data_IF_338359075709
#
_entry.id   IF_338359075709
#
_cell.length_a   1.000
_cell.length_b   1.000
_cell.length_c   1.000
_cell.angle_alpha   90.00
_cell.angle_beta   90.00
_cell.angle_gamma   90.00
#
_symmetry.space_group_name_H-M   'P 1'
#
loop_
_entity.id
_entity.type
_entity.pdbx_description
1 polymer ?
#
# COMPACT_ATOMS: atom_id res chain seq x y z
N UNK A 1 -7.75 -21.41 -12.69
CA UNK A 1 -6.83 -20.72 -11.98
C UNK A 1 -7.09 -19.14 -12.38
N UNK A 2 -6.58 -18.20 -11.56
CA UNK A 2 -6.92 -16.48 -11.97
C UNK A 2 -6.27 -16.45 -12.78
N UNK A 3 -6.36 -15.49 -13.58
CA UNK A 3 -5.37 -14.80 -14.28
C UNK A 3 -4.17 -14.40 -13.87
N UNK A 4 -2.77 -14.53 -14.16
CA UNK A 4 -1.52 -13.68 -13.53
C UNK A 4 -1.78 -12.23 -13.87
N UNK A 5 -1.30 -11.28 -12.65
CA UNK A 5 -1.14 -10.09 -12.57
C UNK A 5 0.19 -9.85 -13.43
N UNK A 6 0.05 -8.94 -14.53
CA UNK A 6 0.77 -8.67 -15.32
C UNK A 6 1.67 -7.77 -14.85
N UNK A 7 0.95 -6.62 -13.92
CA UNK A 7 1.51 -5.47 -13.21
C UNK A 7 0.79 -4.91 -11.72
N UNK A 8 1.48 -4.49 -11.09
CA UNK A 8 1.57 -3.93 -9.75
C UNK A 8 1.39 -2.26 -9.70
N UNK A 9 0.87 -1.79 -9.22
CA UNK A 9 1.12 0.07 -9.02
C UNK A 9 1.46 0.12 -7.28
N UNK A 10 2.62 0.74 -6.93
CA UNK A 10 2.80 1.47 -5.95
C UNK A 10 1.90 2.35 -5.97
N UNK A 11 1.54 2.43 -4.29
CA UNK A 11 0.49 3.84 -3.89
C UNK A 11 1.19 4.93 -3.77
N UNK A 12 1.12 5.80 -4.01
CA UNK A 12 1.95 7.20 -4.13
C UNK A 12 1.62 8.11 -2.71
N UNK A 13 0.70 8.06 -1.65
CA UNK A 13 0.50 8.13 -0.63
C UNK A 13 -0.35 7.03 0.30
N UNK A 14 0.80 5.89 1.06
CA UNK A 14 0.00 5.13 1.74
C UNK A 14 -0.77 5.42 2.78
N UNK A 15 -0.44 6.43 3.54
CA UNK A 15 -0.97 7.11 4.77
C UNK A 15 -2.75 7.41 4.40
N UNK A 16 -2.80 8.29 3.37
CA UNK A 16 -3.64 8.66 2.63
C UNK A 16 -4.38 7.91 1.97
N UNK A 17 -4.25 6.43 1.63
CA UNK A 17 -4.57 5.33 1.31
C UNK A 17 -5.27 4.58 2.97
N UNK A 18 -4.86 4.90 3.78
CA UNK A 18 -5.28 3.73 4.92
C UNK A 18 -6.28 5.36 5.42
N UNK A 19 -6.01 6.16 5.49
CA UNK A 19 -6.79 7.42 6.20
C UNK A 19 -8.41 7.60 5.36
N UNK A 20 -8.33 7.46 3.95
CA UNK A 20 -9.49 7.49 3.71
C UNK A 20 -10.62 6.20 3.42
N UNK A 21 -10.15 4.68 4.52
CA UNK A 21 -10.79 3.52 4.64
C UNK A 21 -11.30 4.79 6.21
N UNK A 22 -11.74 5.86 6.24
CA UNK A 22 -12.28 6.59 7.76
C UNK A 22 -11.82 5.94 8.78
N UNK A 23 -12.41 6.31 10.08
CA UNK A 23 -11.80 6.29 11.61
C UNK A 23 -11.75 4.92 12.02
N UNK A 24 -10.20 4.28 12.46
CA UNK A 24 -10.34 3.19 13.33
C UNK A 24 -11.01 2.91 14.29
N UNK A 25 -11.82 1.63 13.89
CA UNK A 25 -12.62 0.82 14.76
C UNK A 25 -12.44 0.52 16.53
N UNK A 26 -11.47 1.08 17.07
CA UNK A 26 -11.01 0.69 18.66
C UNK A 26 -11.53 2.28 19.58
N UNK A 27 -12.08 1.97 20.17
CA UNK A 27 -12.97 2.83 21.02
C UNK A 27 -11.74 2.32 22.26
N UNK A 28 -11.41 3.90 22.51
CA UNK A 28 -10.56 4.98 23.04
C UNK A 28 -9.18 4.69 23.12
N UNK A 29 -8.88 3.78 22.34
CA UNK A 29 -7.29 4.21 21.31
C UNK A 29 -6.77 4.19 20.22
N UNK A 30 -8.10 5.01 19.54
CA UNK A 30 -7.85 5.62 18.30
C UNK A 30 -6.85 6.23 17.82
N UNK A 31 -6.30 7.17 18.78
CA UNK A 31 -4.99 7.93 17.97
C UNK A 31 -3.73 7.08 18.00
N UNK A 32 -3.53 6.11 19.13
CA UNK A 32 -2.48 5.35 19.27
C UNK A 32 -2.46 4.34 18.06
N UNK A 33 -3.64 3.48 17.77
CA UNK A 33 -4.08 2.83 16.90
C UNK A 33 -4.05 3.25 15.03
N UNK A 34 -4.59 4.18 14.92
CA UNK A 34 -3.70 5.28 13.61
C UNK A 34 -2.24 5.12 13.49
N UNK A 35 -1.66 5.36 14.22
CA UNK A 35 -0.01 5.33 14.43
C UNK A 35 0.68 4.09 14.20
N UNK A 36 -0.25 3.42 15.19
CA UNK A 36 0.38 1.66 14.76
C UNK A 36 0.06 0.92 13.02
N UNK A 37 -1.20 1.19 13.16
CA UNK A 37 -1.89 1.11 11.80
C UNK A 37 -0.97 1.92 10.40
N UNK A 38 -0.29 3.03 10.49
CA UNK A 38 0.16 3.61 9.63
C UNK A 38 1.42 3.09 9.71
N UNK A 39 2.31 2.42 10.71
CA UNK A 39 3.58 1.82 10.24
C UNK A 39 3.64 0.65 10.22
N UNK A 40 2.29 -0.36 10.20
CA UNK A 40 2.11 -1.22 9.56
C UNK A 40 1.97 -1.76 8.25
N UNK A 41 1.28 -0.24 7.79
CA UNK A 41 1.19 -0.40 6.47
C UNK A 41 1.78 0.08 6.11
N UNK A 42 2.81 0.99 6.28
CA UNK A 42 3.65 1.79 5.00
C UNK A 42 4.90 0.33 5.52
N UNK A 43 5.29 0.09 6.64
CA UNK A 43 6.46 -1.49 6.40
C UNK A 43 5.53 -2.56 5.21
N UNK A 44 4.70 -2.78 5.39
CA UNK A 44 3.96 -3.55 4.32
C UNK A 44 4.32 -3.02 2.61
N UNK A 45 3.70 -1.61 2.83
CA UNK A 45 3.95 -1.13 1.05
C UNK A 45 5.24 -1.82 0.75
N UNK A 46 6.16 -1.27 1.79
CA UNK A 46 7.68 -1.26 1.37
C UNK A 46 8.36 -2.75 0.80
N UNK A 47 7.82 -3.74 1.48
CA UNK A 47 8.15 -4.77 1.47
C UNK A 47 7.67 -5.37 -0.08
N UNK A 48 6.32 -5.30 0.26
CA UNK A 48 5.23 -5.12 -1.20
C UNK A 48 6.27 -4.71 -2.55
N UNK A 49 6.58 -3.56 -2.35
CA UNK A 49 7.39 -2.87 -3.11
C UNK A 49 8.41 -3.49 -3.74
N UNK A 50 9.60 -4.16 -3.03
CA UNK A 50 10.61 -4.85 -2.90
C UNK A 50 10.52 -6.48 -3.49
N UNK A 51 9.56 -7.19 -3.02
CA UNK A 51 9.07 -8.05 -3.77
C UNK A 51 8.28 -7.87 -5.47
N UNK A 52 7.78 -6.85 -5.55
CA UNK A 52 7.42 -5.99 -7.08
C UNK A 52 8.08 -6.08 -7.69
N UNK A 53 9.23 -5.77 -7.09
CA UNK A 53 10.74 -5.37 -8.20
C UNK A 53 11.23 -6.40 -8.09
N UNK A 54 11.30 -7.67 -7.35
CA UNK A 54 12.48 -8.76 -7.82
C UNK A 54 11.61 -9.77 -7.92
N UNK A 55 10.07 -9.49 -8.26
CA UNK A 55 9.32 -9.99 -9.71
C UNK A 55 8.73 -9.73 -10.92
N UNK A 56 9.96 -8.30 -11.13
CA UNK A 56 9.39 -7.76 -12.51
C UNK A 56 7.90 -7.54 -12.88
N UNK A 57 7.88 -7.50 -11.12
CA UNK A 57 5.81 -6.68 -11.68
C UNK A 57 5.59 -5.02 -11.49
N UNK A 58 6.48 -4.49 -11.48
CA UNK A 58 6.67 -2.77 -11.77
C UNK A 58 6.41 -2.59 -12.91
N UNK A 59 5.48 -1.47 -13.41
CA UNK A 59 5.39 -0.88 -14.43
C UNK A 59 6.45 -0.19 -14.97
N UNK A 60 6.70 -0.12 -16.05
CA UNK A 60 7.83 0.20 -17.35
C UNK A 60 7.13 2.18 -16.97
N UNK A 61 8.13 3.15 -16.69
CA UNK A 61 8.13 4.70 -16.93
C UNK A 61 6.93 5.03 -18.03
N UNK A 62 7.08 4.02 -19.04
CA UNK A 62 6.28 4.42 -20.39
C UNK A 62 4.54 3.97 -20.31
N UNK A 63 4.59 3.04 -19.24
CA UNK A 63 3.19 2.65 -19.22
C UNK A 63 2.11 3.86 -17.88
N UNK A 64 3.15 4.58 -17.49
CA UNK A 64 2.42 5.83 -17.06
C UNK A 64 1.78 6.66 -17.83
N UNK A 65 0.61 6.34 -17.74
CA UNK A 65 -0.42 7.95 -18.97
C UNK A 65 -0.33 8.66 -17.85
N UNK A 66 0.07 10.02 -18.66
CA UNK A 66 0.58 11.49 -18.22
C UNK A 66 -0.68 12.03 -17.19
#
# INVERSE_FOLDING_TARGET
MPEPLDHIREASDVKGVVQSLGRVPLSGQETAAEHWFSLVYERAAMLAGALAAAGDLLPDEEDVEP
#
